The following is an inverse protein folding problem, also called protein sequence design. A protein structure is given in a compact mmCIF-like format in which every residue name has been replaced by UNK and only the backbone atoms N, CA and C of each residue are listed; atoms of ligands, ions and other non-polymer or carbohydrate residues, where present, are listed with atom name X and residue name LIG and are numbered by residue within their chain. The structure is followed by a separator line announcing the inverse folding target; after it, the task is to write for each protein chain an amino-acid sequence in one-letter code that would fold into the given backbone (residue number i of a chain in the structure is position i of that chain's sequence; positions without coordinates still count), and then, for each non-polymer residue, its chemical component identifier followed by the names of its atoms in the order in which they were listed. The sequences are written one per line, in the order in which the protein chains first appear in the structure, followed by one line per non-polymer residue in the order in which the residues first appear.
data_IF_222638321731
#
_entry.id   IF_222638321731
#
_cell.length_a   1.000
_cell.length_b   1.000
_cell.length_c   1.000
_cell.angle_alpha   90.00
_cell.angle_beta   90.00
_cell.angle_gamma   90.00
#
_symmetry.space_group_name_H-M   'P 1'
#
loop_
_entity.id
_entity.type
_entity.pdbx_description
1 polymer ?
#
# COMPACT_ATOMS: atom_id res chain seq x y z
N UNK A 1 -15.11 10.51 -4.22
CA UNK A 1 -16.37 9.37 -3.82
C UNK A 1 -16.41 9.78 -2.35
N UNK A 2 -14.74 10.39 -1.67
CA UNK A 2 -14.95 10.45 -0.08
C UNK A 2 -14.61 11.95 0.50
N UNK A 3 -15.11 12.98 1.00
CA UNK A 3 -14.96 14.38 1.66
C UNK A 3 -13.75 14.69 1.79
N UNK A 4 -13.21 13.43 2.45
CA UNK A 4 -11.42 13.87 3.48
C UNK A 4 -11.03 12.14 3.26
N UNK A 5 -10.06 12.48 2.76
CA UNK A 5 -8.51 11.12 3.04
C UNK A 5 -7.82 11.32 3.39
N UNK A 6 -7.53 10.81 4.52
CA UNK A 6 -6.01 10.86 5.38
C UNK A 6 -5.27 9.53 4.87
N UNK A 7 -3.50 9.93 4.65
CA UNK A 7 -2.99 8.87 4.34
C UNK A 7 -2.54 8.15 5.47
N UNK A 8 -2.08 6.62 5.54
CA UNK A 8 -1.58 6.35 6.72
C UNK A 8 0.17 5.41 6.09
N UNK A 9 0.68 5.37 6.52
CA UNK A 9 1.96 4.72 6.15
C UNK A 9 2.15 3.39 7.32
N UNK A 10 3.16 2.88 6.85
CA UNK A 10 4.08 1.87 8.37
C UNK A 10 5.22 1.70 7.56
N UNK A 11 6.14 1.72 8.94
CA UNK A 11 7.46 1.53 9.19
C UNK A 11 7.36 -0.24 10.15
N UNK A 12 7.56 -0.81 9.28
CA UNK A 12 7.95 -2.36 9.92
C UNK A 12 9.10 -2.57 9.99
N UNK A 13 10.17 -1.73 9.86
CA UNK A 13 11.31 -2.13 10.10
C UNK A 13 11.88 -3.18 8.39
N UNK A 14 11.79 -2.14 7.19
CA UNK A 14 11.76 -3.13 5.58
C UNK A 14 13.57 -2.30 5.89
N UNK A 15 13.88 -3.33 4.80
CA UNK A 15 15.28 -2.86 4.95
C UNK A 15 15.52 -1.67 4.18
N UNK A 16 14.53 -1.05 2.79
CA UNK A 16 15.20 0.09 2.58
C UNK A 16 13.79 0.87 2.48
N UNK A 17 13.86 1.96 2.88
CA UNK A 17 13.01 3.35 3.59
C UNK A 17 12.31 4.07 2.06
N UNK A 18 13.07 3.76 1.13
CA UNK A 18 12.63 4.74 -0.48
C UNK A 18 11.30 4.71 -0.38
N UNK A 19 10.99 3.84 -0.12
CA UNK A 19 8.91 3.67 -0.38
C UNK A 19 8.40 5.43 0.75
N UNK A 20 8.81 5.26 1.67
CA UNK A 20 8.16 6.11 2.86
C UNK A 20 8.87 7.22 2.76
N UNK A 21 9.75 7.47 1.86
CA UNK A 21 10.13 9.14 0.83
C UNK A 21 9.46 9.26 0.00
N UNK A 22 9.20 8.24 -1.14
CA UNK A 22 8.52 8.66 -2.30
C UNK A 22 6.89 9.32 -1.30
N UNK A 23 6.53 8.78 -0.69
CA UNK A 23 5.17 8.86 0.24
C UNK A 23 5.05 10.39 -0.25
N UNK A 24 5.97 11.00 0.62
CA UNK A 24 5.67 12.83 0.68
C UNK A 24 5.95 13.29 -0.24
N UNK A 25 6.34 12.82 -1.86
CA UNK A 25 6.29 13.26 -2.54
C UNK A 25 5.29 13.18 -3.50
N UNK A 26 4.84 11.96 -3.78
CA UNK A 26 3.87 11.17 -4.23
C UNK A 26 2.07 12.42 -3.58
N UNK A 27 2.34 12.73 -2.37
CA UNK A 27 0.91 13.48 -1.59
C UNK A 27 1.52 14.87 -2.12
N UNK A 28 2.38 15.52 -2.05
CA UNK A 28 2.61 16.69 -2.69
C UNK A 28 2.51 16.77 -4.43
N UNK A 29 2.83 16.39 -5.17
CA UNK A 29 2.58 16.25 -6.21
C UNK A 29 0.87 15.89 -6.97
N UNK A 30 0.14 14.78 -6.27
CA UNK A 30 -0.99 14.64 -6.19
C UNK A 30 -2.00 15.93 -5.76
N UNK A 31 -1.36 16.30 -4.63
CA UNK A 31 -2.01 17.48 -4.27
C UNK A 31 -1.78 18.95 -5.31
N UNK A 32 -0.96 19.01 -5.94
CA UNK A 32 -0.44 20.21 -6.43
C UNK A 32 -1.09 19.59 -8.24
N UNK A 33 -1.77 18.39 -8.40
CA UNK A 33 -2.68 18.45 -9.68
C UNK A 33 -3.94 19.28 -10.09
N UNK A 34 -4.25 18.83 -8.82
CA UNK A 34 -6.03 19.94 -8.77
C UNK A 34 -6.30 20.56 -7.58
N UNK A 35 -6.93 21.26 -7.15
CA UNK A 35 -6.92 22.21 -6.09
C UNK A 35 -8.42 21.00 -5.04
N UNK A 36 -8.78 20.29 -5.70
CA UNK A 36 -9.81 19.49 -5.46
C UNK A 36 -9.81 18.41 -5.00
N UNK A 37 -8.17 17.74 -5.54
CA UNK A 37 -8.17 16.78 -4.60
C UNK A 37 -6.35 17.48 -3.32
N UNK A 38 -6.36 18.85 -3.39
CA UNK A 38 -5.57 19.23 -2.49
C UNK A 38 -6.47 19.76 -1.04
N UNK A 39 -7.46 20.05 -1.49
CA UNK A 39 -8.61 20.31 -0.26
C UNK A 39 -8.86 18.92 0.79
N UNK A 40 -9.16 17.82 -0.36
CA UNK A 40 -9.23 16.36 -0.25
C UNK A 40 -8.51 15.60 0.86
N UNK A 41 -7.50 15.76 0.78
CA UNK A 41 -5.97 15.50 1.65
C UNK A 41 -6.01 16.09 2.75
N UNK A 42 -6.31 14.76 3.75
CA UNK A 42 -5.85 14.83 5.01
C UNK A 42 -4.91 14.57 5.63
N UNK A 43 -4.52 14.68 6.62
CA UNK A 43 -3.14 14.88 7.57
C UNK A 43 -2.66 13.10 6.78
N UNK A 44 -1.57 13.57 7.04
CA UNK A 44 -0.24 11.85 6.87
C UNK A 44 -0.22 12.07 8.03
N UNK A 45 -0.05 10.34 8.39
CA UNK A 45 0.35 9.44 9.20
C UNK A 45 1.42 8.23 8.91
N UNK A 46 2.46 8.21 9.95
CA UNK A 46 3.10 7.05 9.43
C UNK A 46 3.08 6.17 11.20
N UNK A 47 3.10 5.20 11.04
CA UNK A 47 3.16 4.77 11.97
C UNK A 47 3.94 3.37 12.53
N UNK A 48 4.76 3.62 13.32
CA UNK A 48 5.76 2.76 13.82
C UNK A 48 5.20 1.41 14.21
N UNK A 49 5.61 0.46 13.09
CA UNK A 49 5.16 -0.89 13.96
C UNK A 49 6.35 -1.93 13.71
N UNK A 50 7.81 -1.38 13.55
CA UNK A 50 8.84 -1.85 13.22
C UNK A 50 9.63 -3.30 14.25
N UNK A 51 9.08 -3.64 15.64
CA UNK A 51 8.95 -4.69 16.21
C UNK A 51 8.14 -6.07 15.74
N UNK A 52 7.74 -5.78 14.15
CA UNK A 52 7.17 -6.39 13.63
C UNK A 52 8.66 -7.73 13.09
N UNK A 53 9.52 -6.57 12.22
CA UNK A 53 10.66 -7.11 12.25
C UNK A 53 10.96 -8.38 12.80
N UNK A 54 11.08 -8.12 14.04
CA UNK A 54 11.63 -9.68 14.86
C UNK A 54 10.64 -10.76 14.56
N UNK A 55 9.55 -10.73 14.13
CA UNK A 55 8.70 -12.35 13.97
C UNK A 55 9.07 -13.01 12.89
N UNK A 56 9.64 -11.57 11.81
CA UNK A 56 9.45 -12.24 10.29
C UNK A 56 10.87 -12.36 9.94
N UNK A 57 12.20 -13.33 9.61
CA UNK A 57 12.81 -13.19 8.81
C UNK A 57 12.77 -13.53 7.46
N UNK A 58 12.83 -12.73 6.51
CA UNK A 58 12.43 -12.35 5.46
C UNK A 58 13.32 -11.80 4.44
N UNK A 59 13.54 -11.77 2.75
CA UNK A 59 14.63 -11.18 2.02
C UNK A 59 14.07 -9.09 2.53
N UNK A 60 12.69 -9.27 2.68
CA UNK A 60 12.67 -7.39 3.00
C UNK A 60 12.86 -6.87 4.41
N UNK A 61 12.84 -7.67 5.19
CA UNK A 61 13.21 -7.41 6.80
C UNK A 61 14.82 -7.89 7.28
N UNK A 62 15.56 -8.89 6.19
CA UNK A 62 17.06 -8.95 6.64
C UNK A 62 17.80 -8.79 5.64
N UNK A 63 18.61 -9.48 5.43
CA UNK A 63 19.96 -9.29 4.53
C UNK A 63 20.22 -10.59 3.35
N UNK A 64 19.25 -11.24 3.73
CA UNK A 64 18.93 -12.22 2.77
C UNK A 64 18.70 -12.19 0.69
N UNK A 65 19.40 -12.27 0.20
CA UNK A 65 18.99 -12.05 -1.67
C UNK A 65 17.48 -12.34 -1.65
N UNK A 66 16.98 -11.41 -2.58
CA UNK A 66 15.68 -11.38 -3.44
C UNK A 66 15.53 -12.78 -4.19
N UNK A 67 15.28 -13.85 -4.34
CA UNK A 67 14.73 -14.39 -5.30
C UNK A 67 13.63 -14.58 -5.76
N UNK A 68 13.38 -14.48 -7.32
CA UNK A 68 12.28 -13.91 -7.82
C UNK A 68 12.24 -15.33 -8.18
N UNK A 69 12.85 -16.80 -8.32
CA UNK A 69 12.01 -17.55 -9.31
C UNK A 69 11.98 -18.77 -8.44
N UNK A 70 11.22 -19.45 -8.30
CA UNK A 70 10.54 -20.96 -7.30
C UNK A 70 9.28 -21.24 -7.60
N UNK A 71 8.57 -22.15 -7.41
CA UNK A 71 7.74 -23.14 -7.41
C UNK A 71 7.07 -22.40 -6.00
N UNK A 72 6.33 -21.73 -5.16
CA UNK A 72 5.84 -21.44 -4.04
C UNK A 72 5.59 -19.93 -3.89
N UNK A 73 5.37 -19.34 -2.76
CA UNK A 73 5.52 -18.01 -1.98
C UNK A 73 6.76 -17.26 -2.07
N UNK A 74 6.78 -16.21 -2.91
CA UNK A 74 8.14 -15.70 -2.69
C UNK A 74 8.96 -15.40 -1.34
N UNK A 75 10.03 -15.58 -1.04
CA UNK A 75 10.89 -15.21 -0.12
C UNK A 75 11.00 -13.39 0.55
N UNK A 76 10.42 -12.56 -0.21
CA UNK A 76 9.69 -11.57 0.03
C UNK A 76 8.52 -11.09 0.62
N UNK A 77 7.84 -12.36 0.78
CA UNK A 77 6.55 -12.73 1.21
C UNK A 77 6.46 -12.60 2.90
N UNK A 78 6.35 -11.71 3.86
CA UNK A 78 6.35 -11.14 5.19
C UNK A 78 5.12 -11.47 5.38
N UNK A 79 4.87 -13.10 6.45
CA UNK A 79 3.75 -13.49 7.05
C UNK A 79 2.73 -12.89 7.55
N UNK A 80 1.59 -12.26 6.81
CA UNK A 80 1.00 -11.52 7.49
C UNK A 80 0.96 -9.97 7.48
N UNK A 81 1.88 -9.58 6.89
CA UNK A 81 2.18 -7.89 7.12
C UNK A 81 0.89 -7.65 6.33
N UNK A 82 -0.10 -7.68 5.48
CA UNK A 82 -1.08 -6.76 4.67
C UNK A 82 -2.04 -6.99 6.17
N UNK A 83 -2.50 -8.37 6.70
CA UNK A 83 -3.55 -8.15 7.69
C UNK A 83 -2.96 -7.08 8.81
N UNK A 84 -1.39 -7.25 9.43
CA UNK A 84 -0.82 -6.62 10.53
C UNK A 84 -1.32 -5.07 10.16
N UNK A 85 -1.12 -4.50 8.91
CA UNK A 85 -1.12 -3.21 8.52
C UNK A 85 -2.81 -2.69 8.48
N UNK A 86 -4.00 -3.76 8.39
CA UNK A 86 -5.35 -3.41 7.91
C UNK A 86 -5.84 -3.51 9.65
N UNK A 87 -5.32 -4.17 10.69
CA UNK A 87 -5.05 -3.78 11.90
C UNK A 87 -5.03 -2.80 12.74
N UNK A 88 -3.80 -1.81 12.15
CA UNK A 88 -3.35 -1.23 13.30
C UNK A 88 -4.20 0.03 12.11
N UNK A 89 -4.51 -0.01 10.65
CA UNK A 89 -5.31 1.07 10.21
C UNK A 89 -6.91 1.18 10.79
N UNK A 90 -7.26 0.23 11.24
CA UNK A 90 -8.42 -0.04 11.45
C UNK A 90 -8.67 0.61 13.25
N UNK A 91 -7.73 0.21 14.16
CA UNK A 91 -7.67 1.00 15.25
C UNK A 91 -7.24 2.18 15.39
N UNK A 92 -6.08 2.77 14.62
CA UNK A 92 -6.02 4.10 14.52
C UNK A 92 -7.28 4.74 13.95
N UNK A 93 -8.43 4.64 12.83
CA UNK A 93 -9.36 5.11 12.64
C UNK A 93 -10.54 5.04 13.45
N UNK A 94 -10.65 3.96 14.18
CA UNK A 94 -11.96 3.81 15.22
C UNK A 94 -11.63 4.67 16.17
N UNK A 95 -10.87 5.57 16.62
CA UNK A 95 -10.38 6.36 17.48
C UNK A 95 -10.93 7.86 17.10
N UNK A 96 -10.70 7.53 15.56
CA UNK A 96 -11.40 9.09 14.55
C UNK A 96 -12.49 8.92 14.18
N UNK A 97 -13.38 8.29 14.23
CA UNK A 97 -14.47 7.77 13.95
C UNK A 97 -14.82 7.48 12.00
N UNK A 98 -13.39 7.32 11.52
CA UNK A 98 -13.45 6.73 10.26
C UNK A 98 -13.96 5.29 9.95
N UNK A 99 -14.25 4.66 9.02
CA UNK A 99 -15.13 3.28 8.98
C UNK A 99 -14.76 2.91 7.50
N UNK A 100 -14.27 3.72 6.72
CA UNK A 100 -13.62 3.25 5.61
C UNK A 100 -12.19 3.17 5.15
N UNK A 101 -11.92 2.38 5.07
CA UNK A 101 -9.86 2.08 4.40
C UNK A 101 -9.99 1.80 2.98
N UNK A 102 -8.83 2.21 2.36
CA UNK A 102 -8.70 1.33 1.21
C UNK A 102 -7.45 1.33 1.36
N UNK A 103 -7.12 -0.19 0.11
CA UNK A 103 -6.38 -0.85 -0.25
C UNK A 103 -5.70 -1.02 -1.53
N UNK A 104 -4.39 -1.22 -1.44
CA UNK A 104 -4.01 -0.86 -2.88
C UNK A 104 -3.56 -2.56 -3.39
N UNK A 105 -3.89 -3.45 -2.75
CA UNK A 105 -3.97 -4.67 -3.01
C UNK A 105 -4.58 -5.51 -3.86
N UNK A 106 -4.36 -6.65 -4.84
CA UNK A 106 -4.94 -6.47 -5.57
C UNK A 106 -4.41 -8.38 -6.22
N UNK A 107 -5.96 -9.02 -6.22
CA UNK A 107 -5.63 -10.40 -6.51
C UNK A 107 -4.46 -11.19 -8.06
N UNK A 108 -5.09 -10.44 -8.85
CA UNK A 108 -4.24 -10.68 -9.84
C UNK A 108 -3.07 -10.36 -9.84
N UNK A 109 -2.14 -9.72 -9.16
CA UNK A 109 -0.80 -9.61 -8.85
C UNK A 109 -0.21 -10.85 -9.04
N UNK A 110 1.05 -11.38 -9.82
CA UNK A 110 1.91 -12.83 -9.85
C UNK A 110 2.72 -12.56 -8.60
N UNK A 111 2.43 -11.82 -7.68
CA UNK A 111 3.66 -12.02 -6.78
C UNK A 111 2.89 -13.08 -5.57
N UNK A 112 1.68 -13.98 -5.66
CA UNK A 112 1.19 -14.52 -5.10
C UNK A 112 0.78 -14.39 -3.64
N UNK A 113 0.86 -13.36 -2.97
CA UNK A 113 0.90 -12.66 -1.39
C UNK A 113 -0.40 -13.35 -1.05
N UNK A 114 -0.63 -14.39 -0.27
CA UNK A 114 -1.83 -15.09 0.31
C UNK A 114 -2.82 -13.63 1.16
N UNK A 115 -1.84 -13.23 1.86
CA UNK A 115 -2.65 -11.75 2.07
C UNK A 115 -3.50 -10.54 1.56
N UNK A 116 -3.20 -10.64 0.09
CA UNK A 116 -3.75 -9.46 -0.53
C UNK A 116 -4.81 -10.36 -1.14
N UNK A 117 -5.30 -11.48 -1.28
CA UNK A 117 -6.31 -11.97 -1.83
C UNK A 117 -7.47 -11.52 -1.15
N UNK A 118 -8.96 -11.47 -2.38
CA UNK A 118 -9.83 -11.12 -1.90
C UNK A 118 -10.76 -11.84 -0.84
N UNK A 119 -10.69 -12.81 -0.60
CA UNK A 119 -11.15 -13.83 0.38
C UNK A 119 -10.17 -13.00 1.77
N UNK A 120 -8.87 -13.22 1.54
CA UNK A 120 -8.31 -12.68 3.24
C UNK A 120 -8.69 -11.34 3.56
N UNK A 121 -9.09 -10.32 2.63
CA UNK A 121 -9.93 -8.83 3.07
C UNK A 121 -11.11 -8.84 3.84
N UNK A 122 -12.10 -9.72 2.73
CA UNK A 122 -13.01 -10.47 3.49
C UNK A 122 -13.11 -10.63 4.59
N UNK A 123 -12.57 -11.86 5.18
CA UNK A 123 -12.72 -12.48 6.53
C UNK A 123 -11.88 -11.40 7.07
N UNK A 124 -10.91 -10.55 6.81
CA UNK A 124 -10.15 -9.28 7.88
C UNK A 124 -11.59 -8.20 8.12
N UNK A 125 -11.94 -8.28 7.06
CA UNK A 125 -13.23 -7.12 7.35
C UNK A 125 -14.30 -7.73 8.69
N UNK A 126 -15.00 -8.87 8.45
CA UNK A 126 -15.62 -9.84 9.47
C UNK A 126 -15.16 -9.69 10.88
N UNK A 127 -13.74 -10.16 10.76
CA UNK A 127 -12.90 -10.05 12.39
C UNK A 127 -12.91 -8.67 12.53
N UNK A 128 -12.53 -7.41 12.13
CA UNK A 128 -12.79 -6.22 12.48
C UNK A 128 -13.83 -6.04 13.11
N UNK A 129 -15.14 -6.34 12.17
CA UNK A 129 -16.30 -5.34 12.60
C UNK A 129 -16.88 -6.33 13.79
N UNK A 130 -16.78 -7.56 13.49
CA UNK A 130 -16.70 -8.49 14.81
C UNK A 130 -16.23 -8.14 16.23
N UNK A 131 -14.89 -7.91 16.10
CA UNK A 131 -13.79 -8.09 17.23
C UNK A 131 -13.71 -6.44 18.07
N UNK A 132 -14.20 -5.65 16.87
CA UNK A 132 -14.15 -4.07 17.47
C UNK A 132 -15.73 -3.24 17.37
N UNK A 133 -17.06 -4.36 17.73
CA UNK A 133 -18.09 -4.00 17.28
C UNK A 133 -18.20 -2.73 16.77
N UNK A 134 -17.85 -2.47 15.32
CA UNK A 134 -17.73 -1.89 14.13
C UNK A 134 -18.67 -2.01 12.90
N UNK A 135 -18.24 -1.24 12.12
CA UNK A 135 -18.56 -0.89 10.83
C UNK A 135 -17.84 -1.06 9.66
N UNK A 136 -16.53 -1.13 9.48
CA UNK A 136 -15.63 -1.38 8.99
C UNK A 136 -15.92 -1.35 7.06
N UNK A 137 -15.50 -1.34 6.12
CA UNK A 137 -15.50 -1.00 5.13
C UNK A 137 -14.29 -1.24 4.28
N UNK A 138 -13.56 -2.04 4.17
CA UNK A 138 -12.81 -2.42 3.12
C UNK A 138 -12.54 -1.87 1.76
N UNK A 139 -11.69 -0.94 0.97
CA UNK A 139 -12.03 -1.04 -0.16
C UNK A 139 -10.60 -1.46 -0.74
N UNK A 140 -11.51 -2.51 -1.81
CA UNK A 140 -9.59 -2.64 -2.77
C UNK A 140 -10.03 -2.48 -4.13
N UNK A 141 -10.06 -1.18 -4.59
CA UNK A 141 -10.46 -0.89 -6.07
C UNK A 141 -9.45 -1.11 -7.27
N UNK A 142 -8.65 -2.16 -6.53
CA UNK A 142 -7.40 -2.58 -7.36
C UNK A 142 -7.66 -3.74 -7.29
N UNK A 143 -8.33 -4.68 -6.53
CA UNK A 143 -8.38 -6.24 -6.92
C UNK A 143 -7.97 -7.30 -7.85
N UNK A 144 -9.08 -6.86 -8.50
CA UNK A 144 -9.53 -7.61 -10.42
C UNK A 144 -8.75 -6.70 -11.20
N UNK A 145 -8.21 -5.68 -11.33
CA UNK A 145 -7.30 -5.29 -11.80
C UNK A 145 -5.86 -5.44 -12.38
N UNK A 146 -5.19 -6.04 -13.91
CA UNK A 146 -4.29 -6.11 -13.80
C UNK A 146 -3.30 -4.76 -13.93
N UNK A 147 -2.04 -4.69 -14.57
CA UNK A 147 -0.97 -3.57 -14.42
C UNK A 147 -1.53 -3.03 -15.26
N UNK A 148 -2.01 -3.65 -16.35
CA UNK A 148 -2.24 -2.56 -17.97
C UNK A 148 -3.41 -1.45 -17.48
N UNK A 149 -4.51 -2.28 -16.95
CA UNK A 149 -5.84 -1.76 -16.52
C UNK A 149 -5.54 -0.98 -15.33
N UNK A 150 -4.83 -0.97 -14.45
CA UNK A 150 -4.35 -0.20 -13.04
C UNK A 150 -3.84 1.31 -13.95
N UNK A 151 -2.62 1.25 -15.01
CA UNK A 151 -2.30 2.31 -15.50
C UNK A 151 -3.88 2.97 -16.27
N UNK A 152 -4.44 2.72 -17.26
CA UNK A 152 -5.50 3.22 -17.86
C UNK A 152 -6.45 3.73 -16.40
N UNK A 153 -6.64 3.01 -15.35
CA UNK A 153 -7.01 3.64 -14.13
C UNK A 153 -7.06 4.65 -13.55
N UNK A 154 -5.50 5.32 -13.55
CA UNK A 154 -4.69 6.39 -13.24
C UNK A 154 -5.31 7.20 -14.69
N UNK A 155 -4.99 7.39 -15.45
CA UNK A 155 -4.86 7.96 -16.72
C UNK A 155 -6.98 8.11 -16.68
N UNK A 156 -7.95 7.59 -16.39
CA UNK A 156 -9.33 7.63 -16.60
C UNK A 156 -9.63 9.17 -15.16
N UNK A 157 -8.75 8.43 -14.13
CA UNK A 157 -8.66 9.31 -13.06
C UNK A 157 -8.45 10.70 -12.71
N UNK A 158 -7.07 11.22 -13.87
CA UNK A 158 -6.25 12.18 -13.45
C UNK A 158 -5.60 12.58 -14.44
N UNK A 159 -5.80 11.90 -16.10
CA UNK A 159 -5.40 12.15 -17.33
C UNK A 159 -3.40 11.42 -16.97
N UNK A 160 -2.74 12.04 -18.17
CA UNK A 160 -1.52 11.72 -18.32
C UNK A 160 -0.78 12.25 -17.02
N UNK A 161 -0.86 13.52 -16.59
CA UNK A 161 -0.29 14.66 -15.81
C UNK A 161 -0.79 13.47 -14.27
N UNK A 162 -1.51 12.54 -14.15
CA UNK A 162 -1.21 11.83 -12.69
C UNK A 162 -0.43 10.27 -13.19
N UNK A 163 -0.53 9.99 -14.76
CA UNK A 163 0.28 8.91 -14.98
C UNK A 163 2.03 9.06 -14.80
N UNK A 164 2.53 10.11 -15.34
CA UNK A 164 3.33 10.77 -14.96
C UNK A 164 4.23 11.28 -13.53
N UNK A 165 3.13 11.44 -12.82
CA UNK A 165 3.36 11.77 -11.68
C UNK A 165 3.40 10.28 -10.74
N UNK A 166 2.88 9.48 -11.09
CA UNK A 166 3.19 8.04 -10.72
C UNK A 166 4.42 7.42 -11.18
N UNK A 167 4.77 7.35 -12.43
CA UNK A 167 5.78 6.97 -12.79
C UNK A 167 7.51 7.95 -12.23
N UNK A 168 7.00 9.35 -11.70
CA UNK A 168 8.57 9.83 -11.31
C UNK A 168 8.69 9.81 -9.70
N UNK A 169 7.34 9.90 -9.08
CA UNK A 169 7.64 10.40 -7.48
C UNK A 169 7.21 8.97 -6.72
N UNK A 170 7.02 7.39 -7.46
CA UNK A 170 6.90 6.60 -6.89
C UNK A 170 8.53 5.40 -7.09
N UNK A 171 8.03 4.46 -6.95
CA UNK A 171 9.25 3.30 -6.66
C UNK A 171 8.50 2.27 -5.86
N UNK A 172 8.93 1.10 -7.58
CA UNK A 172 8.46 -0.28 -6.97
C UNK A 172 10.11 -1.14 -6.77
N UNK A 173 11.19 -0.88 -6.82
CA UNK A 173 12.61 -1.53 -6.88
C UNK A 173 12.43 -2.41 -5.49
N UNK A 174 12.63 -3.33 -5.10
CA UNK A 174 13.02 -3.98 -3.41
C UNK A 174 14.27 -3.73 -3.15
N UNK A 175 15.27 -3.60 -3.85
CA UNK A 175 16.75 -3.03 -3.82
C UNK A 175 16.77 -2.20 -3.89
N UNK A 176 15.56 -1.15 -3.97
CA UNK A 176 16.08 0.66 -3.31
C UNK A 176 16.63 1.30 -4.44
N UNK A 177 17.07 0.55 -5.56
CA UNK A 177 17.71 1.04 -6.75
C UNK A 177 17.11 2.40 -7.48
N UNK A 178 17.62 2.85 -7.96
CA UNK A 178 16.83 4.18 -8.88
C UNK A 178 17.63 4.04 -10.05
N UNK A 179 17.30 3.77 -10.99
CA UNK A 179 17.43 3.70 -12.50
C UNK A 179 17.14 5.01 -12.98
N UNK A 180 18.51 5.26 -14.15
CA UNK A 180 18.54 6.66 -15.02
C UNK A 180 17.91 7.34 -15.70
N UNK A 181 16.74 6.03 -16.52
CA UNK A 181 16.27 5.79 -17.17
C UNK A 181 14.18 6.11 -16.42
N UNK A 182 14.50 5.72 -15.39
CA UNK A 182 13.02 5.34 -14.58
C UNK A 182 13.27 5.19 -13.38
N UNK A 183 12.89 6.65 -12.45
CA UNK A 183 13.58 6.55 -11.23
C UNK A 183 12.45 5.77 -10.36
N UNK A 184 11.41 4.57 -10.96
CA UNK A 184 10.90 3.84 -10.11
C UNK A 184 11.84 2.64 -10.13
N UNK A 185 12.73 2.42 -10.77
CA UNK A 185 13.81 1.32 -10.63
C UNK A 185 14.27 1.04 -11.54
N UNK A 186 12.95 0.44 -12.71
CA UNK A 186 13.53 -0.69 -13.96
C UNK A 186 12.99 0.72 -15.19
#
# INVERSE_FOLDING_TARGET
RFARVHTLGFDYGQRHSVELECRGKVRSAIAALKPEWQDRLGPDTLLDISLFRQLADTALTSDMPIEQEGEGIPNTFVPGRNLLFIMHAAAWAYGKNIRHLVLGVCESDSSGYPDCRDDSIKAMQVALNTGMDSHFVLHTPLMWLDKADTWRLAEDLGGMPLVDCILEQSHTCYEGTRGERYPWGY
#
